data_IF_697220624519
#
_entry.id   IF_697220624519
#
_cell.length_a   1.000
_cell.length_b   1.000
_cell.length_c   1.000
_cell.angle_alpha   90.00
_cell.angle_beta   90.00
_cell.angle_gamma   90.00
#
_symmetry.space_group_name_H-M   'P 1'
#
loop_
_entity.id
_entity.type
_entity.pdbx_description
1 polymer ?
#
# COMPACT_ATOMS: atom_id res chain seq x y z
N UNK A 1 5.87 -15.87 -18.07
CA UNK A 1 5.59 -14.79 -17.84
C UNK A 1 6.32 -14.42 -16.58
N UNK A 2 6.45 -12.97 -16.49
CA UNK A 2 6.66 -12.10 -15.89
C UNK A 2 6.58 -11.59 -14.54
N UNK A 3 6.81 -12.25 -13.43
CA UNK A 3 6.03 -11.84 -12.49
C UNK A 3 7.37 -11.07 -11.40
N UNK A 4 7.03 -9.93 -10.87
CA UNK A 4 7.81 -9.35 -10.19
C UNK A 4 7.26 -9.26 -8.82
N UNK A 5 7.85 -9.00 -7.97
CA UNK A 5 7.29 -8.54 -6.72
C UNK A 5 8.67 -7.77 -5.49
N UNK A 6 7.70 -6.78 -4.79
CA UNK A 6 8.80 -5.72 -4.71
C UNK A 6 8.29 -6.05 -2.68
N UNK A 7 9.53 -6.11 -1.94
CA UNK A 7 9.24 -6.25 -0.51
C UNK A 7 9.76 -5.07 0.13
N UNK A 8 8.88 -4.01 1.06
CA UNK A 8 8.79 -2.95 1.63
C UNK A 8 8.93 -3.44 2.87
N UNK A 9 10.06 -2.64 3.50
CA UNK A 9 9.82 -3.53 5.25
C UNK A 9 9.92 -2.29 5.98
N UNK A 10 9.53 -1.64 7.01
CA UNK A 10 9.92 -0.53 7.84
C UNK A 10 9.57 0.64 7.05
N UNK A 11 8.53 0.80 6.48
CA UNK A 11 8.16 1.90 5.75
C UNK A 11 7.08 2.31 6.84
N UNK A 12 7.78 4.06 6.16
CA UNK A 12 6.43 5.15 6.90
C UNK A 12 5.42 5.31 5.71
N UNK A 13 4.35 5.66 6.04
CA UNK A 13 3.42 6.09 5.32
C UNK A 13 2.55 6.98 5.74
N UNK A 14 2.10 7.97 5.27
CA UNK A 14 0.98 9.36 6.02
C UNK A 14 0.02 8.73 5.24
N UNK A 15 -1.35 8.44 5.90
CA UNK A 15 -2.03 8.78 4.54
C UNK A 15 -3.85 9.01 5.12
N UNK A 16 -4.77 9.87 4.26
CA UNK A 16 -5.50 10.27 4.89
C UNK A 16 -6.75 9.55 4.91
N UNK A 17 -7.94 9.22 5.87
CA UNK A 17 -8.97 8.28 5.91
C UNK A 17 -9.97 9.23 6.68
N UNK A 18 -11.19 9.37 5.94
CA UNK A 18 -11.78 9.96 6.54
C UNK A 18 -11.55 11.82 6.91
N UNK A 19 -11.13 11.94 6.55
CA UNK A 19 -10.50 13.95 6.41
C UNK A 19 -9.57 14.22 8.05
N UNK A 20 -9.16 12.99 8.19
CA UNK A 20 -7.90 12.60 9.41
C UNK A 20 -7.19 11.93 8.91
N UNK A 21 -5.64 12.69 9.06
CA UNK A 21 -4.26 12.04 8.64
C UNK A 21 -3.61 10.59 9.59
N UNK A 22 -3.42 9.78 9.13
CA UNK A 22 -2.54 9.03 10.12
C UNK A 22 -1.37 8.46 9.47
N UNK A 23 -0.81 7.67 10.28
CA UNK A 23 0.89 7.20 10.24
C UNK A 23 0.88 5.75 10.18
N UNK A 24 1.09 4.79 8.77
CA UNK A 24 1.09 3.44 9.78
C UNK A 24 2.49 3.39 9.16
N UNK A 25 2.99 2.71 9.75
CA UNK A 25 4.67 1.86 9.96
C UNK A 25 4.37 0.75 9.75
N UNK A 26 5.01 -0.34 8.65
CA UNK A 26 4.50 -1.48 8.71
C UNK A 26 5.81 -1.92 7.52
N UNK A 27 5.51 -3.28 7.21
CA UNK A 27 5.66 -4.07 5.58
C UNK A 27 4.71 -3.76 4.64
N UNK A 28 4.63 -3.91 3.80
CA UNK A 28 3.94 -4.38 2.16
C UNK A 28 4.88 -4.83 1.48
N UNK A 29 3.96 -5.55 0.03
CA UNK A 29 4.65 -6.10 -0.60
C UNK A 29 3.67 -5.79 -2.13
N UNK A 30 4.34 -5.52 -2.91
CA UNK A 30 3.91 -5.06 -4.44
C UNK A 30 4.01 -5.84 -5.50
N UNK A 31 3.26 -7.14 -6.13
CA UNK A 31 3.53 -7.80 -7.27
C UNK A 31 2.50 -7.31 -8.22
N UNK A 32 3.61 -7.05 -9.35
CA UNK A 32 3.22 -7.07 -10.87
C UNK A 32 2.96 -7.77 -11.07
N UNK A 33 1.62 -8.16 -12.30
CA UNK A 33 1.13 -9.32 -12.90
C UNK A 33 1.00 -9.07 -13.95
N UNK A 34 1.83 -8.18 -14.46
CA UNK A 34 1.71 -8.10 -15.79
C UNK A 34 1.41 -9.35 -17.27
N UNK A 35 0.82 -9.77 -17.53
CA UNK A 35 1.15 -10.56 -18.74
C UNK A 35 1.22 -10.00 -19.55
N UNK A 36 1.67 -8.99 -19.67
CA UNK A 36 1.93 -8.73 -20.90
C UNK A 36 2.30 -9.22 -22.45
N UNK A 37 2.49 -9.98 -22.45
CA UNK A 37 2.36 -9.99 -23.21
C UNK A 37 2.23 -9.81 -24.22
N UNK A 38 1.35 -9.06 -24.72
CA UNK A 38 0.59 -8.71 -25.49
C UNK A 38 1.56 -7.70 -26.10
N UNK A 39 1.55 -7.72 -27.36
CA UNK A 39 2.39 -6.57 -27.67
C UNK A 39 0.91 -5.74 -28.21
N UNK A 40 -0.13 -5.57 -28.08
CA UNK A 40 -0.53 -4.98 -28.27
C UNK A 40 -1.24 -3.96 -26.89
N UNK A 41 -1.27 -4.73 -26.08
CA UNK A 41 -1.46 -4.25 -24.67
C UNK A 41 -0.35 -3.65 -24.03
N UNK A 42 -0.36 -2.44 -23.91
CA UNK A 42 0.66 -1.60 -23.00
C UNK A 42 0.09 -1.99 -21.86
N UNK A 43 1.61 -2.44 -21.18
CA UNK A 43 1.56 -3.11 -20.20
C UNK A 43 0.96 -2.36 -19.27
N UNK A 44 0.21 -2.20 -18.51
CA UNK A 44 -0.19 -1.64 -17.92
C UNK A 44 -0.24 -2.46 -16.56
N UNK A 45 0.53 -3.39 -16.60
CA UNK A 45 0.79 -4.24 -15.40
C UNK A 45 -0.69 -4.53 -14.30
N UNK A 46 -0.74 -5.16 -13.95
CA UNK A 46 -1.57 -4.99 -12.80
C UNK A 46 -0.52 -5.03 -11.55
N UNK A 47 -1.49 -4.68 -10.92
CA UNK A 47 -0.22 -4.11 -9.49
C UNK A 47 -1.17 -4.65 -8.53
N UNK A 48 -0.90 -5.01 -7.47
CA UNK A 48 -1.33 -5.68 -6.22
C UNK A 48 -0.33 -5.39 -5.16
N UNK A 49 -1.05 -4.86 -3.97
CA UNK A 49 -0.48 -4.27 -2.87
C UNK A 49 -0.86 -4.86 -1.79
N UNK A 50 0.21 -5.61 -0.90
CA UNK A 50 -0.43 -6.47 0.65
C UNK A 50 0.26 -5.69 1.68
N UNK A 51 -0.29 -5.53 2.22
CA UNK A 51 0.13 -5.40 3.89
C UNK A 51 0.50 -6.44 4.64
N UNK A 52 1.51 -6.46 4.74
CA UNK A 52 1.75 -7.77 5.43
C UNK A 52 2.09 -7.70 6.69
N UNK A 53 2.48 -6.51 7.29
CA UNK A 53 2.49 -6.54 8.82
C UNK A 53 2.44 -4.84 8.89
N UNK A 54 1.58 -4.49 10.12
CA UNK A 54 1.18 -3.33 10.63
C UNK A 54 2.20 -3.61 12.13
N UNK A 55 3.01 -2.26 11.70
CA UNK A 55 4.12 -2.65 13.45
C UNK A 55 3.45 -1.41 13.68
N UNK A 56 2.44 -0.28 13.38
CA UNK A 56 1.84 0.41 14.16
C UNK A 56 0.95 1.12 13.65
N UNK A 57 0.17 2.19 13.91
CA UNK A 57 -0.94 3.03 13.29
C UNK A 57 -1.29 4.04 14.18
N UNK A 58 -1.11 5.52 13.95
CA UNK A 58 -1.49 6.34 14.89
C UNK A 58 -1.56 7.61 14.21
N UNK A 59 -2.81 8.53 14.82
CA UNK A 59 -2.87 9.77 14.07
C UNK A 59 -1.56 10.21 14.07
N UNK A 60 -1.91 10.92 12.87
CA UNK A 60 -0.54 11.88 12.89
C UNK A 60 -0.89 12.84 13.30
N UNK A 61 -1.66 13.76 13.66
CA UNK A 61 -1.84 14.75 14.18
C UNK A 61 -1.93 15.06 15.90
N UNK A 62 -2.57 13.48 16.62
CA UNK A 62 -2.27 13.36 17.99
C UNK A 62 -1.15 12.50 18.56
N UNK A 63 -0.80 11.33 17.43
CA UNK A 63 -0.24 10.58 18.01
C UNK A 63 -0.74 9.25 18.83
N UNK A 64 -1.86 9.30 19.13
CA UNK A 64 -2.75 8.17 19.36
C UNK A 64 -2.68 6.58 18.30
N UNK A 65 -2.25 5.49 18.98
CA UNK A 65 -2.38 4.60 18.41
C UNK A 65 -3.85 4.25 18.08
N UNK A 66 -3.56 4.05 16.82
CA UNK A 66 -5.26 3.43 16.39
C UNK A 66 -4.92 2.01 15.93
N UNK A 67 -6.50 1.06 16.18
CA UNK A 67 -6.73 0.09 15.48
C UNK A 67 -7.07 0.06 14.06
N UNK A 68 -6.41 -0.49 12.96
CA UNK A 68 -6.77 -0.23 11.88
C UNK A 68 -7.65 -1.11 11.74
N UNK A 69 -8.36 -0.40 10.76
CA UNK A 69 -9.49 -1.28 10.31
C UNK A 69 -9.56 -1.98 8.48
N UNK A 70 -10.54 -2.67 7.86
CA UNK A 70 -10.32 -2.92 6.86
C UNK A 70 -9.93 -1.62 5.69
N UNK A 71 -11.06 -0.43 5.77
CA UNK A 71 -11.19 0.31 5.37
C UNK A 71 -10.36 1.17 5.33
N UNK A 72 -9.89 1.22 6.58
CA UNK A 72 -7.94 1.92 6.52
C UNK A 72 -7.38 1.32 5.57
N UNK A 73 -7.25 0.01 5.81
CA UNK A 73 -5.75 -0.78 5.07
C UNK A 73 -6.17 -0.62 3.81
N UNK A 74 -7.71 -0.18 3.19
CA UNK A 74 -7.91 0.07 1.63
C UNK A 74 -7.52 1.76 1.33
N UNK A 75 -7.51 2.09 1.85
CA UNK A 75 -6.87 3.26 1.95
C UNK A 75 -5.54 3.94 1.53
N UNK A 76 -4.84 3.15 2.32
CA UNK A 76 -3.49 2.69 2.60
C UNK A 76 -3.00 2.47 1.32
N UNK A 77 -3.40 0.98 0.87
CA UNK A 77 -3.26 0.43 -0.07
C UNK A 77 -3.13 1.22 -1.10
N UNK A 78 -4.32 2.16 -1.42
CA UNK A 78 -4.64 3.72 -2.65
C UNK A 78 -3.26 4.24 -2.08
N UNK A 79 -3.13 5.09 -1.17
CA UNK A 79 -2.27 5.69 -0.95
C UNK A 79 -0.94 5.21 -1.57
N UNK A 80 -0.12 4.01 -1.34
CA UNK A 80 0.60 3.47 -1.85
C UNK A 80 0.54 3.03 -3.56
N UNK A 81 -0.22 2.79 -3.68
CA UNK A 81 -0.67 2.97 -5.74
C UNK A 81 -0.31 4.11 -5.86
N UNK A 82 -0.99 5.32 -5.68
CA UNK A 82 -0.85 6.34 -6.05
C UNK A 82 0.69 7.23 -6.01
N UNK A 83 1.51 6.72 -4.74
CA UNK A 83 2.96 7.31 -4.80
C UNK A 83 4.02 6.66 -5.31
N UNK A 84 3.62 5.46 -6.15
CA UNK A 84 4.41 4.91 -6.86
C UNK A 84 4.62 4.59 -7.64
#
# INVERSE_FOLDING_TARGET
MNYDSENYFDQEITFTYEGKDYLWIGDYTIEHTGEDESEFAPAYGEMEITIEYTRSLSSYEHGYEVIPTRSMLMELELEIERNY
#
